data_IF_328190962801
#
_entry.id   IF_328190962801
#
_cell.length_a   1.000
_cell.length_b   1.000
_cell.length_c   1.000
_cell.angle_alpha   90.00
_cell.angle_beta   90.00
_cell.angle_gamma   90.00
#
_symmetry.space_group_name_H-M   'P 1'
#
loop_
_entity.id
_entity.type
_entity.pdbx_description
1 polymer ?
#
# COMPACT_ATOMS: atom_id res chain seq x y z
N UNK A 1 71.38 -37.89 55.54
CA UNK A 1 72.44 -37.18 55.59
C UNK A 1 72.64 -35.65 55.26
N UNK A 2 72.53 -34.51 56.00
CA UNK A 2 72.99 -32.78 55.38
C UNK A 2 71.69 -31.90 55.06
N UNK A 3 70.94 -31.06 55.81
CA UNK A 3 71.00 -30.14 55.91
C UNK A 3 70.80 -29.58 54.98
N UNK A 4 69.35 -28.15 55.13
CA UNK A 4 69.02 -27.03 55.41
C UNK A 4 69.92 -25.78 55.09
N UNK A 5 69.36 -24.79 55.15
CA UNK A 5 69.71 -23.29 54.23
C UNK A 5 68.81 -23.49 52.84
N UNK A 6 67.83 -22.37 52.33
CA UNK A 6 67.82 -20.96 53.28
C UNK A 6 66.53 -20.45 52.68
N UNK A 7 65.81 -19.99 53.80
CA UNK A 7 64.83 -18.94 53.81
C UNK A 7 65.25 -17.80 53.30
N UNK A 8 64.83 -16.49 52.58
CA UNK A 8 64.33 -15.28 52.90
C UNK A 8 63.70 -14.70 52.20
N UNK A 9 62.68 -14.07 52.70
CA UNK A 9 61.36 -13.41 52.07
C UNK A 9 61.49 -11.92 51.79
N UNK A 10 61.25 -11.80 50.43
CA UNK A 10 60.70 -10.29 50.24
C UNK A 10 59.25 -10.55 49.38
N UNK A 11 58.48 -9.63 50.52
CA UNK A 11 57.09 -9.37 50.06
C UNK A 11 57.23 -8.27 49.09
N UNK A 12 56.67 -8.21 48.12
CA UNK A 12 56.20 -6.96 47.39
C UNK A 12 56.12 -7.67 45.91
N UNK A 13 54.73 -7.56 45.50
CA UNK A 13 53.88 -6.80 44.70
C UNK A 13 52.41 -7.74 44.31
N UNK A 14 51.57 -7.00 44.96
CA UNK A 14 49.90 -7.45 45.00
C UNK A 14 50.06 -6.48 43.15
N UNK A 15 48.72 -8.19 42.98
CA UNK A 15 47.80 -7.66 41.98
C UNK A 15 48.44 -6.81 40.05
N UNK A 16 48.22 -8.02 39.59
CA UNK A 16 48.08 -7.83 38.34
C UNK A 16 48.32 -9.26 37.82
N UNK A 17 47.58 -10.32 37.78
CA UNK A 17 46.84 -11.28 37.44
C UNK A 17 46.28 -11.50 36.03
N UNK A 18 45.93 -10.17 35.05
CA UNK A 18 45.26 -9.81 33.86
C UNK A 18 45.22 -11.58 32.58
N UNK A 19 44.58 -11.93 32.74
CA UNK A 19 44.10 -12.91 31.67
C UNK A 19 44.34 -11.90 30.18
N UNK A 20 45.31 -12.56 29.66
CA UNK A 20 45.62 -12.03 28.73
C UNK A 20 44.72 -12.74 27.65
N UNK A 21 43.79 -12.45 27.96
CA UNK A 21 42.82 -13.01 26.31
C UNK A 21 43.10 -11.86 25.00
N UNK A 22 44.11 -12.88 24.44
CA UNK A 22 44.50 -11.69 22.84
C UNK A 22 42.97 -12.42 21.98
N UNK A 23 41.84 -11.13 22.27
CA UNK A 23 41.24 -10.77 21.06
C UNK A 23 41.42 -10.05 19.82
N UNK A 24 41.26 -11.34 19.07
CA UNK A 24 41.29 -10.97 18.02
C UNK A 24 40.06 -9.89 17.58
N UNK A 25 41.02 -8.78 17.56
CA UNK A 25 40.07 -7.60 16.50
C UNK A 25 39.31 -8.06 15.47
N UNK A 26 37.81 -8.40 15.51
CA UNK A 26 37.14 -8.51 14.17
C UNK A 26 37.77 -7.28 13.45
N UNK A 27 37.84 -7.42 12.47
CA UNK A 27 37.82 -6.48 11.41
C UNK A 27 36.11 -6.24 10.86
N UNK A 28 36.34 -4.95 11.58
CA UNK A 28 34.79 -4.35 11.56
C UNK A 28 35.40 -3.83 9.91
N UNK A 29 35.20 -4.52 8.58
CA UNK A 29 35.10 -4.47 7.41
C UNK A 29 33.71 -2.70 7.23
N UNK A 30 34.58 -1.89 6.83
CA UNK A 30 33.15 -0.94 6.96
C UNK A 30 32.17 -1.29 5.87
N UNK A 31 30.94 -0.77 6.32
CA UNK A 31 29.92 -1.41 5.97
C UNK A 31 29.76 -0.50 3.96
N UNK A 32 29.54 -1.85 3.16
CA UNK A 32 29.40 -1.64 2.07
C UNK A 32 29.48 -0.18 1.87
N UNK A 33 29.78 0.16 0.88
CA UNK A 33 29.83 2.07 0.63
C UNK A 33 28.26 1.58 -0.44
N UNK A 34 27.34 2.36 -0.21
CA UNK A 34 26.37 2.62 -1.30
C UNK A 34 26.83 3.64 -2.36
N UNK A 35 25.88 3.43 -3.51
CA UNK A 35 26.19 4.31 -4.83
C UNK A 35 25.91 6.30 -4.44
N UNK A 36 26.41 6.66 -5.04
CA UNK A 36 26.60 8.26 -5.07
C UNK A 36 25.30 8.65 -5.53
N UNK A 37 24.18 7.73 -6.47
CA UNK A 37 22.99 8.25 -6.56
C UNK A 37 22.25 7.01 -7.17
N UNK A 38 21.06 6.97 -7.01
CA UNK A 38 20.07 5.98 -7.61
C UNK A 38 20.26 5.46 -8.90
N UNK A 39 20.80 6.27 -9.96
CA UNK A 39 21.20 5.52 -11.19
C UNK A 39 22.25 5.14 -11.19
N UNK A 40 23.42 5.26 -10.50
CA UNK A 40 24.56 4.19 -10.18
C UNK A 40 24.94 3.07 -9.03
N UNK A 41 23.23 2.57 -8.30
CA UNK A 41 22.61 1.22 -7.48
C UNK A 41 22.99 0.37 -8.14
N UNK A 42 23.07 -0.77 -6.99
CA UNK A 42 22.48 -1.86 -7.42
C UNK A 42 21.51 -2.79 -6.94
N UNK A 43 20.31 -3.16 -7.92
CA UNK A 43 19.01 -3.73 -7.67
C UNK A 43 19.31 -5.06 -7.74
N UNK A 44 18.26 -5.55 -8.00
CA UNK A 44 17.58 -7.14 -7.88
C UNK A 44 16.32 -7.32 -8.98
N UNK A 45 16.99 -8.03 -9.80
CA UNK A 45 15.82 -8.01 -10.83
C UNK A 45 15.93 -9.40 -11.57
N UNK A 46 14.81 -9.71 -11.09
CA UNK A 46 14.59 -11.69 -11.33
C UNK A 46 15.56 -12.26 -10.44
N UNK A 47 15.91 -11.89 -9.33
CA UNK A 47 17.08 -13.01 -8.69
C UNK A 47 18.78 -12.55 -8.91
N UNK A 48 19.02 -11.96 -9.86
CA UNK A 48 19.88 -11.06 -10.73
C UNK A 48 20.56 -9.82 -9.95
N UNK A 49 21.76 -9.50 -10.01
CA UNK A 49 22.32 -8.39 -9.27
C UNK A 49 22.56 -8.05 -10.52
N UNK A 50 22.20 -6.36 -10.47
CA UNK A 50 22.26 -5.28 -12.07
C UNK A 50 22.81 -3.89 -11.27
N UNK A 51 24.04 -3.90 -11.54
CA UNK A 51 24.28 -2.59 -11.25
C UNK A 51 24.14 -1.69 -12.40
N UNK A 52 23.41 -0.44 -12.23
CA UNK A 52 23.63 0.47 -13.02
C UNK A 52 24.79 1.59 -12.97
N UNK A 53 25.20 2.18 -14.04
CA UNK A 53 26.55 3.36 -14.23
C UNK A 53 25.61 4.59 -15.06
N UNK A 54 25.61 5.27 -14.22
CA UNK A 54 24.82 6.87 -15.26
C UNK A 54 23.70 6.34 -15.70
N UNK A 55 22.68 5.22 -14.98
CA UNK A 55 21.55 4.96 -15.47
C UNK A 55 21.63 4.12 -16.71
N UNK A 56 22.41 2.92 -16.74
CA UNK A 56 22.24 2.12 -17.65
C UNK A 56 23.25 0.84 -17.22
N UNK A 57 22.56 -0.32 -17.44
CA UNK A 57 23.87 -1.17 -17.28
C UNK A 57 23.32 -2.24 -18.78
N UNK A 58 24.11 -2.93 -19.12
CA UNK A 58 24.64 -3.86 -20.59
C UNK A 58 25.43 -5.25 -20.07
N UNK A 59 24.65 -6.19 -20.33
CA UNK A 59 24.86 -7.90 -20.13
C UNK A 59 25.15 -8.56 -21.20
N UNK A 60 25.99 -9.17 -21.79
CA UNK A 60 25.29 -9.91 -22.85
C UNK A 60 25.04 -11.05 -22.06
N UNK A 61 23.52 -11.50 -22.84
CA UNK A 61 22.55 -12.83 -22.64
C UNK A 61 23.49 -13.78 -22.36
N UNK A 62 24.53 -14.08 -23.19
CA UNK A 62 25.54 -15.23 -23.50
C UNK A 62 26.71 -14.89 -23.74
N UNK A 63 27.52 -15.27 -23.35
CA UNK A 63 28.82 -15.03 -23.82
C UNK A 63 29.09 -15.42 -25.01
N UNK A 64 29.59 -14.31 -26.10
CA UNK A 64 29.60 -14.69 -27.33
C UNK A 64 28.50 -13.97 -28.10
N UNK A 65 27.21 -13.64 -27.72
CA UNK A 65 25.90 -13.20 -28.64
C UNK A 65 26.12 -11.93 -28.64
N UNK A 66 25.26 -11.35 -29.83
CA UNK A 66 25.19 -10.64 -30.16
C UNK A 66 23.90 -9.64 -29.06
N UNK A 67 23.36 -10.58 -28.27
CA UNK A 67 22.05 -9.98 -28.02
C UNK A 67 22.61 -9.67 -26.51
N UNK A 68 22.16 -8.19 -26.39
CA UNK A 68 21.94 -7.63 -24.62
C UNK A 68 20.84 -7.84 -24.12
N UNK A 69 20.88 -8.01 -22.83
CA UNK A 69 20.59 -7.44 -21.24
C UNK A 69 20.51 -5.73 -21.60
N UNK A 70 19.84 -5.15 -21.73
CA UNK A 70 19.72 -3.77 -21.29
C UNK A 70 18.51 -3.53 -20.43
N UNK A 71 19.50 -2.85 -19.49
CA UNK A 71 18.72 -2.43 -17.94
C UNK A 71 18.66 -1.00 -18.01
N UNK A 72 17.62 0.00 -18.32
CA UNK A 72 17.66 1.36 -17.57
C UNK A 72 16.43 1.99 -16.95
N UNK A 73 17.51 2.81 -16.45
CA UNK A 73 16.43 3.84 -15.12
C UNK A 73 15.72 4.88 -16.00
N UNK A 74 14.40 4.56 -16.16
CA UNK A 74 13.35 4.95 -16.94
C UNK A 74 12.87 6.34 -16.43
N UNK A 75 12.70 6.72 -14.79
CA UNK A 75 12.18 7.66 -14.10
C UNK A 75 10.77 7.31 -13.60
N UNK A 76 9.82 8.67 -13.45
CA UNK A 76 8.47 7.93 -12.93
C UNK A 76 8.93 7.81 -12.01
N UNK A 77 9.53 8.85 -10.68
CA UNK A 77 9.72 8.88 -9.63
C UNK A 77 8.94 9.70 -8.85
N UNK A 78 8.74 8.96 -7.40
CA UNK A 78 8.90 9.71 -6.09
C UNK A 78 9.47 9.34 -5.25
N UNK A 79 9.84 10.67 -4.35
CA UNK A 79 10.47 10.69 -3.28
C UNK A 79 9.83 11.06 -2.23
N UNK A 80 10.29 9.59 -1.06
CA UNK A 80 9.89 10.15 -0.06
C UNK A 80 10.87 9.39 1.46
N UNK A 81 10.75 9.93 2.55
CA UNK A 81 11.32 8.95 3.49
C UNK A 81 10.45 7.81 3.52
N UNK A 82 10.65 6.37 3.00
CA UNK A 82 10.11 5.65 3.46
C UNK A 82 11.00 4.43 4.80
N UNK A 83 11.88 4.65 5.10
CA UNK A 83 12.40 4.17 6.27
C UNK A 83 12.23 5.16 7.77
N UNK A 84 11.89 6.45 7.95
CA UNK A 84 11.88 7.21 9.00
C UNK A 84 12.86 7.97 8.96
N UNK A 85 14.21 7.71 8.77
CA UNK A 85 15.60 8.45 8.90
C UNK A 85 15.70 9.38 8.75
N UNK A 86 14.89 10.55 8.30
CA UNK A 86 15.01 11.89 7.65
C UNK A 86 15.65 12.16 6.09
N UNK A 87 16.33 11.50 5.81
CA UNK A 87 16.62 11.49 4.49
C UNK A 87 15.65 11.09 3.37
N UNK A 88 15.70 11.64 2.23
CA UNK A 88 14.89 11.51 1.03
C UNK A 88 15.27 10.24 0.20
N UNK A 89 14.53 9.42 0.32
CA UNK A 89 14.91 8.27 -0.74
C UNK A 89 13.95 8.11 -1.96
N UNK A 90 14.09 7.79 -2.79
CA UNK A 90 12.92 7.17 -4.24
C UNK A 90 12.70 5.85 -4.81
N UNK A 91 11.58 5.87 -4.58
CA UNK A 91 11.06 4.84 -5.69
C UNK A 91 10.37 5.21 -7.00
N UNK A 92 11.11 4.67 -7.86
CA UNK A 92 11.54 4.90 -9.90
C UNK A 92 11.10 3.77 -10.42
N UNK A 93 11.14 3.74 -12.28
CA UNK A 93 10.42 2.45 -12.68
C UNK A 93 12.15 2.44 -13.27
N UNK A 94 12.12 1.10 -13.74
CA UNK A 94 13.23 0.42 -14.74
C UNK A 94 12.59 -0.01 -16.21
N UNK A 95 13.53 -0.13 -16.89
CA UNK A 95 13.18 -0.76 -18.12
C UNK A 95 14.39 -1.97 -18.44
N UNK A 96 13.70 -3.36 -18.93
CA UNK A 96 14.47 -4.33 -19.19
C UNK A 96 14.35 -4.87 -20.55
N UNK A 97 15.12 -4.72 -21.63
CA UNK A 97 15.09 -5.62 -22.39
C UNK A 97 16.50 -6.54 -22.53
N UNK A 98 16.03 -8.28 -22.63
CA UNK A 98 16.79 -8.84 -23.03
C UNK A 98 17.23 -10.16 -24.04
N UNK A 99 16.71 -8.51 -25.68
CA UNK A 99 17.19 -9.05 -27.01
C UNK A 99 16.29 -9.59 -27.84
N UNK A 100 15.10 -9.61 -27.27
CA UNK A 100 13.74 -9.47 -28.02
C UNK A 100 13.15 -8.17 -28.29
N UNK A 101 11.89 -8.09 -29.15
CA UNK A 101 11.14 -7.08 -29.27
C UNK A 101 10.46 -6.53 -27.88
N UNK A 102 10.45 -6.99 -26.78
CA UNK A 102 9.66 -6.97 -25.52
C UNK A 102 10.62 -5.59 -24.82
N UNK A 103 9.74 -4.77 -24.13
CA UNK A 103 10.64 -4.12 -23.25
C UNK A 103 9.93 -4.33 -21.73
N UNK A 104 10.48 -4.64 -21.10
CA UNK A 104 9.80 -5.04 -19.79
C UNK A 104 9.79 -4.41 -18.79
N UNK A 105 8.87 -3.93 -17.85
CA UNK A 105 8.59 -3.00 -16.80
C UNK A 105 8.77 -3.21 -15.39
N UNK A 106 9.87 -2.76 -14.80
CA UNK A 106 9.47 -2.87 -13.47
C UNK A 106 9.71 -1.63 -12.12
N UNK A 107 9.31 -1.68 -10.95
CA UNK A 107 9.32 -0.45 -9.94
C UNK A 107 10.22 -1.23 -9.08
N UNK A 108 11.22 -0.01 -8.77
CA UNK A 108 12.46 -0.25 -7.93
C UNK A 108 12.46 0.85 -7.23
N UNK A 109 13.23 0.95 -5.76
CA UNK A 109 13.62 1.57 -4.80
C UNK A 109 14.69 1.93 -4.70
N UNK A 110 15.52 2.86 -4.09
CA UNK A 110 16.77 3.43 -3.47
C UNK A 110 16.56 4.06 -2.03
N UNK A 111 17.39 3.56 -1.23
CA UNK A 111 17.26 4.07 0.34
C UNK A 111 18.67 4.85 0.64
N UNK A 112 18.24 6.33 0.58
CA UNK A 112 19.20 7.03 0.36
C UNK A 112 19.76 6.83 2.03
N UNK A 113 20.87 6.08 2.41
CA UNK A 113 21.79 5.85 3.63
C UNK A 113 22.81 6.70 3.75
N UNK A 114 23.66 6.96 4.87
CA UNK A 114 24.94 7.61 5.35
C UNK A 114 25.84 7.65 4.40
N UNK A 115 25.79 5.75 4.41
CA UNK A 115 27.13 5.32 3.27
C UNK A 115 26.85 5.54 1.64
N UNK A 116 25.65 6.15 0.96
CA UNK A 116 25.35 5.86 -0.01
C UNK A 116 23.87 5.31 -0.41
N UNK A 117 23.33 5.27 -1.92
CA UNK A 117 22.14 4.47 -2.16
C UNK A 117 22.45 3.29 -1.98
N UNK A 118 20.92 2.81 -1.53
CA UNK A 118 20.99 0.94 -1.62
C UNK A 118 19.73 0.74 -2.16
N UNK A 119 20.12 0.11 -3.85
CA UNK A 119 18.66 -0.43 -3.92
C UNK A 119 17.79 -1.77 -3.79
N UNK A 120 16.64 -1.77 -4.09
CA UNK A 120 15.74 -2.68 -3.85
C UNK A 120 15.75 -4.16 -5.10
N UNK A 121 14.94 -4.97 -4.63
CA UNK A 121 14.52 -5.78 -5.74
C UNK A 121 13.39 -5.00 -6.41
N UNK A 122 13.69 -4.91 -7.64
CA UNK A 122 12.28 -4.95 -8.48
C UNK A 122 11.40 -5.43 -8.42
N UNK A 123 10.16 -5.17 -8.51
CA UNK A 123 8.88 -5.62 -8.52
C UNK A 123 8.40 -5.89 -10.46
N UNK A 124 8.11 -6.38 -11.12
CA UNK A 124 7.59 -6.67 -12.18
C UNK A 124 6.13 -6.29 -12.15
N UNK A 125 6.41 -5.10 -13.37
CA UNK A 125 4.74 -4.72 -13.72
C UNK A 125 3.96 -5.36 -15.12
N UNK A 126 5.01 -5.32 -16.07
CA UNK A 126 4.44 -5.85 -17.46
C UNK A 126 5.42 -5.41 -18.42
N UNK A 127 4.88 -6.11 -19.47
CA UNK A 127 5.71 -6.12 -20.79
C UNK A 127 5.07 -4.96 -21.37
N UNK A 128 5.71 -4.10 -21.96
CA UNK A 128 5.19 -3.17 -22.74
C UNK A 128 4.02 -2.08 -22.74
N UNK A 129 4.05 -1.62 -21.08
CA UNK A 129 2.92 -1.10 -20.52
C UNK A 129 3.11 0.16 -20.69
N UNK A 130 2.23 1.27 -20.46
CA UNK A 130 2.59 3.08 -20.61
C UNK A 130 2.46 3.15 -19.39
N UNK A 131 3.56 3.60 -18.98
CA UNK A 131 3.37 4.32 -17.13
C UNK A 131 2.86 5.82 -17.15
N UNK A 132 2.07 6.01 -16.43
CA UNK A 132 1.82 7.38 -16.27
C UNK A 132 1.78 7.70 -14.91
N UNK A 133 1.88 7.76 -13.98
CA UNK A 133 2.00 8.48 -12.71
C UNK A 133 2.66 7.58 -11.99
N UNK A 134 3.70 8.08 -10.56
CA UNK A 134 4.38 7.22 -9.55
C UNK A 134 3.90 8.20 -8.28
N UNK A 135 3.06 8.18 -7.22
CA UNK A 135 3.12 8.93 -6.33
C UNK A 135 2.65 8.42 -4.99
N UNK A 136 2.70 8.89 -3.61
CA UNK A 136 2.67 8.57 -2.75
C UNK A 136 0.80 8.56 -2.26
N UNK A 137 0.18 7.24 -1.75
CA UNK A 137 -1.26 7.23 -1.61
C UNK A 137 -1.52 8.49 -0.62
N UNK A 138 -2.72 8.61 -1.40
CA UNK A 138 -3.57 10.36 -0.48
C UNK A 138 -4.61 9.33 0.44
N UNK A 139 -4.34 7.82 0.70
CA UNK A 139 -5.43 7.39 1.98
C UNK A 139 -4.41 7.52 2.91
N UNK A 140 -5.01 8.38 4.02
CA UNK A 140 -4.72 8.68 5.62
C UNK A 140 -4.09 7.20 6.15
N UNK A 141 -4.85 6.17 5.79
CA UNK A 141 -4.40 4.74 6.14
C UNK A 141 -3.44 3.69 6.00
N UNK A 142 -3.37 5.06 4.37
CA UNK A 142 -2.41 3.80 3.90
C UNK A 142 -0.88 4.73 3.86
N UNK A 143 -0.23 4.21 4.98
CA UNK A 143 1.15 5.36 5.21
C UNK A 143 2.14 4.55 4.79
N UNK A 144 2.94 5.51 3.82
CA UNK A 144 4.24 4.89 2.97
C UNK A 144 3.66 4.43 1.60
N UNK A 145 2.56 4.38 1.32
CA UNK A 145 2.51 3.43 0.36
C UNK A 145 2.47 4.35 -0.64
N UNK A 146 3.21 3.38 -2.02
CA UNK A 146 3.38 3.72 -3.29
C UNK A 146 2.37 3.35 -4.32
N UNK A 147 1.93 4.14 -5.15
CA UNK A 147 0.95 4.36 -6.39
C UNK A 147 1.48 4.11 -7.94
N UNK A 148 1.56 3.17 -8.34
CA UNK A 148 2.41 3.08 -9.71
C UNK A 148 0.76 2.99 -10.58
N UNK A 149 0.53 4.42 -11.47
CA UNK A 149 -0.52 3.99 -12.41
C UNK A 149 0.28 4.04 -13.97
N UNK A 150 -0.30 2.92 -14.42
CA UNK A 150 0.19 2.86 -15.70
C UNK A 150 -0.89 1.94 -16.81
N UNK A 151 -1.29 2.27 -17.95
CA UNK A 151 -1.88 1.27 -18.99
C UNK A 151 -1.61 -0.05 -19.35
N UNK A 152 -2.22 -0.71 -19.81
CA UNK A 152 -1.74 -2.26 -20.05
C UNK A 152 -3.26 -2.44 -21.19
N UNK A 153 -2.52 -3.45 -22.03
CA UNK A 153 -3.42 -3.80 -22.82
C UNK A 153 -4.62 -4.79 -22.53
N UNK A 154 -5.63 -4.95 -22.89
CA UNK A 154 -6.69 -5.81 -22.90
C UNK A 154 -6.19 -7.16 -23.23
N UNK A 155 -6.93 -8.02 -22.91
CA UNK A 155 -6.44 -9.54 -23.41
C UNK A 155 -6.39 -9.84 -24.74
N UNK A 156 -7.53 -9.26 -25.62
CA UNK A 156 -7.52 -9.72 -27.19
C UNK A 156 -6.94 -8.69 -28.06
N UNK A 157 -5.95 -7.56 -27.09
CA UNK A 157 -5.38 -6.79 -28.00
C UNK A 157 -3.74 -6.96 -28.38
N UNK A 158 -3.68 -6.78 -29.92
CA UNK A 158 -2.07 -7.06 -30.44
C UNK A 158 -1.23 -6.10 -29.34
N UNK A 159 0.02 -6.74 -29.73
CA UNK A 159 1.50 -5.93 -28.48
C UNK A 159 1.81 -4.41 -29.78
N UNK A 160 1.28 -4.56 -30.79
CA UNK A 160 1.42 -3.68 -32.08
C UNK A 160 0.32 -2.35 -31.55
N UNK A 161 -0.57 -2.47 -30.37
CA UNK A 161 -1.56 -1.72 -30.44
C UNK A 161 -0.66 -1.01 -29.12
N UNK A 162 -1.46 0.49 -28.57
CA UNK A 162 -0.96 1.15 -27.36
C UNK A 162 -1.91 0.34 -26.37
N UNK A 163 -1.34 0.00 -25.75
CA UNK A 163 -2.02 -0.07 -23.89
C UNK A 163 -2.97 1.25 -23.78
N UNK A 164 -4.33 0.31 -23.31
CA UNK A 164 -5.45 1.47 -22.98
C UNK A 164 -6.26 1.18 -22.47
N UNK A 165 -5.91 -0.12 -21.07
CA UNK A 165 -6.37 -0.41 -20.05
C UNK A 165 -5.93 0.15 -18.95
N UNK A 166 -6.40 1.02 -17.82
CA UNK A 166 -5.66 1.49 -16.93
C UNK A 166 -5.67 0.62 -16.02
N UNK A 167 -4.33 0.88 -14.70
CA UNK A 167 -4.55 -0.33 -14.02
C UNK A 167 -3.67 0.86 -12.81
N UNK A 168 -3.81 0.21 -11.16
CA UNK A 168 -2.65 0.71 -10.38
C UNK A 168 -2.43 -0.12 -9.59
N UNK A 169 -0.89 -0.32 -8.83
CA UNK A 169 -0.75 -1.25 -8.33
C UNK A 169 -0.52 0.02 -7.18
N UNK A 170 -0.36 -0.72 -5.46
CA UNK A 170 -0.22 -0.07 -4.59
C UNK A 170 0.45 -1.10 -4.06
N UNK A 171 1.99 -0.11 -3.50
CA UNK A 171 3.22 -1.09 -3.08
C UNK A 171 3.80 -0.61 -1.91
N UNK A 172 3.92 -1.24 -0.34
CA UNK A 172 4.58 -0.95 0.63
C UNK A 172 6.07 -1.48 0.53
N UNK A 173 7.14 -0.65 0.83
CA UNK A 173 8.71 -0.58 0.81
C UNK A 173 9.18 -1.96 2.33
N UNK A 174 9.27 -3.16 2.63
CA UNK A 174 9.68 -3.68 3.60
C UNK A 174 11.26 -3.15 3.50
N UNK A 175 11.68 -1.85 4.33
CA UNK A 175 13.00 -1.56 4.76
C UNK A 175 14.35 -1.98 4.69
N UNK A 176 13.97 -3.00 5.81
CA UNK A 176 14.49 -4.24 5.63
C UNK A 176 15.39 -5.42 5.22
N UNK A 177 13.70 -5.91 4.41
CA UNK A 177 14.46 -6.67 3.39
C UNK A 177 14.93 -6.37 1.75
N UNK A 178 14.48 -5.10 1.49
CA UNK A 178 14.74 -4.23 0.34
C UNK A 178 13.44 -4.95 -0.57
N UNK A 179 12.50 -5.12 0.11
CA UNK A 179 11.45 -5.66 -1.19
C UNK A 179 10.08 -5.21 -0.96
N UNK A 180 9.53 -5.13 -2.17
CA UNK A 180 7.81 -4.58 -1.90
C UNK A 180 7.15 -5.84 -1.39
N UNK A 181 5.93 -5.77 -1.13
CA UNK A 181 4.86 -6.09 -0.91
C UNK A 181 3.65 -5.12 -1.78
N UNK A 182 2.95 -5.96 -2.25
CA UNK A 182 1.71 -5.30 -2.62
C UNK A 182 0.46 -4.98 -1.24
N UNK A 183 0.41 -3.87 -1.53
CA UNK A 183 -1.62 -3.60 -0.47
C UNK A 183 -2.32 -4.31 -1.31
N UNK A 184 -2.76 -5.28 -1.38
CA UNK A 184 -4.29 -5.31 -2.14
C UNK A 184 -5.01 -4.13 -1.51
N UNK A 185 -6.05 -4.19 -2.74
CA UNK A 185 -7.12 -3.21 -2.05
C UNK A 185 -8.34 -3.89 -2.37
N UNK A 186 -9.16 -3.46 -1.59
CA UNK A 186 -10.74 -4.19 -1.76
C UNK A 186 -10.55 -5.53 -0.83
N UNK A 187 -9.49 -6.12 -0.16
CA UNK A 187 -9.53 -7.16 0.30
C UNK A 187 -10.60 -7.33 1.48
N UNK A 188 -10.69 -8.56 2.21
CA UNK A 188 -11.14 -9.00 3.64
C UNK A 188 -10.67 -8.73 4.81
N UNK A 189 -10.53 -7.46 5.43
CA UNK A 189 -9.75 -7.63 6.25
C UNK A 189 -8.69 -6.47 6.26
N UNK A 190 -8.89 -5.28 5.53
CA UNK A 190 -8.78 -3.87 5.51
C UNK A 190 -8.89 -3.11 6.88
N UNK A 191 -10.49 -3.13 7.55
CA UNK A 191 -10.93 -2.67 8.10
C UNK A 191 -10.75 -3.29 9.28
N UNK A 192 -10.22 -2.84 10.41
CA UNK A 192 -10.45 -3.02 11.66
C UNK A 192 -11.55 -2.75 12.02
N UNK A 193 -12.78 -4.05 12.62
CA UNK A 193 -13.87 -4.01 13.09
C UNK A 193 -13.93 -3.08 14.01
N UNK A 194 -13.25 -3.49 15.50
CA UNK A 194 -13.20 -2.52 16.40
C UNK A 194 -12.82 -1.44 16.58
N UNK A 195 -12.53 -1.01 15.24
CA UNK A 195 -12.57 0.39 15.79
C UNK A 195 -13.24 1.42 14.20
N UNK A 196 -14.36 0.51 14.17
CA UNK A 196 -15.42 1.40 12.97
C UNK A 196 -16.36 1.79 13.82
N UNK A 197 -16.88 3.10 13.43
CA UNK A 197 -18.36 3.89 13.86
C UNK A 197 -19.10 4.35 12.89
N UNK A 198 -20.53 4.16 13.23
CA UNK A 198 -21.30 4.99 12.09
C UNK A 198 -20.68 7.02 11.82
N UNK A 199 -20.15 7.30 12.51
CA UNK A 199 -19.83 8.76 12.69
C UNK A 199 -18.40 8.89 12.16
N UNK A 200 -17.51 7.92 11.95
CA UNK A 200 -16.68 7.99 11.85
C UNK A 200 -16.21 8.68 10.41
N UNK A 201 -17.01 8.69 9.26
CA UNK A 201 -16.63 9.29 7.83
C UNK A 201 -18.45 9.38 7.49
N UNK A 202 -18.43 10.02 6.15
CA UNK A 202 -19.72 10.30 5.75
C UNK A 202 -19.37 8.72 4.43
N UNK A 203 -20.76 7.98 4.67
CA UNK A 203 -20.97 6.64 3.85
C UNK A 203 -21.73 6.89 2.65
N UNK A 204 -20.93 6.54 1.37
CA UNK A 204 -21.56 6.78 0.30
C UNK A 204 -22.36 5.13 -0.08
N UNK A 205 -23.78 5.11 -0.27
CA UNK A 205 -24.87 4.00 -0.79
C UNK A 205 -24.31 3.45 -2.02
N UNK A 206 -23.83 2.34 -2.44
CA UNK A 206 -23.01 1.44 -3.33
C UNK A 206 -24.23 0.66 -4.01
N UNK A 207 -24.86 -0.27 -3.32
CA UNK A 207 -26.12 -0.65 -3.77
C UNK A 207 -27.11 -1.29 -2.49
N UNK A 208 -28.14 -2.09 -3.24
CA UNK A 208 -29.23 -2.55 -2.39
C UNK A 208 -29.56 -4.30 -3.07
N UNK A 209 -29.38 -5.00 -1.92
CA UNK A 209 -29.07 -6.48 -2.50
C UNK A 209 -30.70 -7.08 -1.84
N UNK A 210 -31.34 -7.91 -2.57
CA UNK A 210 -32.87 -7.96 -2.14
C UNK A 210 -32.78 -9.45 -1.95
N UNK A 211 -33.55 -10.10 -1.31
CA UNK A 211 -33.61 -11.68 -1.23
C UNK A 211 -34.32 -12.44 -1.75
N UNK A 212 -34.90 -11.82 -2.86
CA UNK A 212 -36.07 -12.26 -4.14
C UNK A 212 -34.96 -11.85 -5.66
N UNK A 213 -33.46 -11.97 -5.25
CA UNK A 213 -33.03 -11.22 -6.30
C UNK A 213 -32.81 -10.13 -6.64
N UNK A 214 -33.62 -9.09 -6.49
CA UNK A 214 -33.16 -7.86 -7.38
C UNK A 214 -31.71 -7.08 -6.43
N UNK A 215 -31.53 -6.08 -7.53
CA UNK A 215 -30.35 -5.90 -6.94
C UNK A 215 -30.71 -4.12 -7.98
N UNK A 216 -30.60 -2.89 -6.53
CA UNK A 216 -30.94 -1.52 -6.81
C UNK A 216 -29.40 -1.21 -6.56
N UNK A 217 -29.14 -0.30 -7.98
CA UNK A 217 -27.83 0.62 -8.13
C UNK A 217 -27.99 1.87 -8.35
N UNK A 218 -26.85 2.95 -7.66
CA UNK A 218 -27.55 4.20 -7.90
C UNK A 218 -27.01 4.57 -9.19
N UNK A 219 -28.03 5.49 -9.62
CA UNK A 219 -27.46 5.47 -11.39
C UNK A 219 -26.94 6.85 -11.16
N UNK A 220 -26.35 7.50 -10.19
CA UNK A 220 -25.70 8.66 -10.20
C UNK A 220 -25.08 8.58 -8.73
N UNK A 221 -23.55 7.57 -8.65
CA UNK A 221 -22.98 7.12 -8.02
C UNK A 221 -22.44 7.68 -7.28
N UNK A 222 -22.39 8.96 -6.90
CA UNK A 222 -21.57 9.74 -5.81
C UNK A 222 -22.89 10.69 -5.32
N UNK A 223 -24.12 10.79 -5.94
CA UNK A 223 -25.29 11.68 -4.95
C UNK A 223 -25.54 11.11 -3.87
N UNK A 224 -25.77 10.47 -3.34
CA UNK A 224 -26.50 9.36 -2.69
C UNK A 224 -25.38 8.66 -0.86
N UNK A 225 -25.96 9.80 -0.31
CA UNK A 225 -24.47 9.68 1.34
C UNK A 225 -25.30 10.15 2.06
N UNK A 226 -24.67 9.50 3.42
CA UNK A 226 -25.29 9.40 4.40
C UNK A 226 -24.40 9.62 6.03
N UNK A 227 -24.42 10.99 6.76
CA UNK A 227 -23.60 11.23 7.71
C UNK A 227 -23.58 11.26 8.80
N UNK A 228 -23.53 10.55 10.29
CA UNK A 228 -23.67 10.08 11.25
C UNK A 228 -23.36 10.77 12.14
N UNK A 229 -23.66 11.76 13.10
CA UNK A 229 -23.07 12.18 14.30
C UNK A 229 -23.35 12.25 15.54
N UNK A 230 -22.14 12.82 16.14
CA UNK A 230 -22.23 12.16 17.89
C UNK A 230 -23.98 12.08 18.60
N UNK A 231 -24.41 13.55 18.24
CA UNK A 231 -25.95 13.56 19.00
C UNK A 231 -26.90 12.37 18.58
N UNK A 232 -26.34 11.30 18.07
CA UNK A 232 -27.59 10.70 17.42
C UNK A 232 -28.61 11.05 16.15
N UNK A 233 -28.25 12.41 15.35
CA UNK A 233 -28.30 12.67 14.45
C UNK A 233 -28.05 12.59 13.34
N UNK A 234 -28.73 12.47 11.87
CA UNK A 234 -28.16 11.87 10.66
C UNK A 234 -28.44 12.81 9.79
N UNK A 235 -27.59 13.19 8.69
CA UNK A 235 -27.74 14.12 7.46
C UNK A 235 -28.12 12.93 6.29
N UNK A 236 -28.34 13.17 5.41
CA UNK A 236 -28.17 12.60 3.82
C UNK A 236 -28.85 13.40 2.77
N UNK A 237 -27.87 13.25 1.63
CA UNK A 237 -27.60 13.37 0.46
C UNK A 237 -28.19 12.63 -0.38
N UNK A 238 -29.74 13.45 -1.35
CA UNK A 238 -29.63 12.36 -2.74
C UNK A 238 -29.51 12.85 -3.89
N UNK A 239 -30.07 12.61 -4.96
CA UNK A 239 -29.80 13.32 -6.70
C UNK A 239 -30.83 13.57 -6.82
N UNK A 240 -31.96 14.13 -5.69
CA UNK A 240 -32.46 15.50 -5.80
C UNK A 240 -32.89 16.64 -4.41
N UNK A 241 -32.75 16.09 -3.23
CA UNK A 241 -33.25 16.40 -2.08
C UNK A 241 -31.89 15.84 -0.94
N UNK A 242 -32.20 16.60 0.23
CA UNK A 242 -31.53 16.47 1.62
C UNK A 242 -32.08 16.17 2.27
N UNK A 243 -31.94 14.97 3.40
CA UNK A 243 -32.93 14.11 4.41
C UNK A 243 -31.93 14.29 5.47
N UNK A 244 -32.92 14.60 6.53
CA UNK A 244 -31.79 14.82 7.72
C UNK A 244 -32.92 14.16 8.74
N UNK A 245 -32.57 13.22 10.34
CA UNK A 245 -33.28 13.15 11.24
C UNK A 245 -32.70 12.39 12.18
N UNK A 246 -33.45 11.53 12.81
CA UNK A 246 -32.51 11.21 14.56
C UNK A 246 -32.70 9.84 14.63
N UNK A 247 -31.48 8.60 14.82
CA UNK A 247 -31.23 7.49 14.82
C UNK A 247 -31.14 7.09 16.14
N UNK A 248 -31.72 5.64 16.50
CA UNK A 248 -31.40 5.12 17.78
C UNK A 248 -30.69 3.99 17.51
N UNK A 249 -29.37 3.43 18.07
CA UNK A 249 -28.63 2.43 18.44
C UNK A 249 -28.99 1.39 20.09
N UNK A 250 -28.78 0.32 19.65
CA UNK A 250 -28.48 -1.02 20.83
C UNK A 250 -27.94 -2.06 19.77
N UNK A 251 -26.75 -2.12 20.02
CA UNK A 251 -25.34 -3.32 20.30
C UNK A 251 -25.58 -2.96 18.18
N UNK A 252 -25.79 -4.20 17.94
CA UNK A 252 -26.26 -4.24 16.51
C UNK A 252 -27.53 -3.49 15.18
N UNK A 253 -28.17 -3.33 16.28
CA UNK A 253 -29.72 -2.67 16.59
C UNK A 253 -29.81 -1.00 15.75
N UNK A 254 -30.41 -0.56 14.22
CA UNK A 254 -30.38 0.99 14.36
C UNK A 254 -31.80 1.02 14.06
N UNK A 255 -32.12 1.85 14.27
CA UNK A 255 -33.79 2.63 13.71
C UNK A 255 -33.80 3.89 13.90
N UNK A 256 -34.07 4.29 12.26
CA UNK A 256 -33.95 6.00 11.81
C UNK A 256 -35.55 5.90 11.73
N UNK A 257 -35.62 7.72 12.96
CA UNK A 257 -36.67 8.12 13.14
C UNK A 257 -36.71 9.71 12.91
N UNK A 258 -37.77 10.44 12.42
CA UNK A 258 -38.39 11.85 12.46
C UNK A 258 -37.51 12.52 11.00
N UNK A 259 -37.44 11.01 10.10
CA UNK A 259 -36.63 11.44 8.48
C UNK A 259 -37.94 12.51 8.10
N UNK A 260 -37.03 13.81 7.78
CA UNK A 260 -37.90 14.97 7.18
C UNK A 260 -36.55 14.85 5.65
N UNK A 261 -37.29 15.54 4.93
CA UNK A 261 -36.62 15.62 3.57
C UNK A 261 -37.17 17.14 3.27
N UNK A 262 -36.32 17.90 1.83
CA UNK A 262 -36.51 19.05 1.31
C UNK A 262 -37.98 18.58 0.12
N UNK A 263 -38.36 19.51 -0.39
CA UNK A 263 -39.60 19.42 -1.04
C UNK A 263 -39.27 19.84 -2.09
N UNK A 264 -38.17 19.25 -3.20
CA UNK A 264 -38.22 19.67 -4.48
C UNK A 264 -38.39 18.52 -5.49
N UNK A 265 -38.94 18.69 -6.77
CA UNK A 265 -39.67 17.21 -7.21
C UNK A 265 -38.02 16.75 -8.35
N UNK A 266 -37.85 15.86 -8.54
CA UNK A 266 -36.84 15.31 -9.60
C UNK A 266 -37.72 14.15 -10.28
N UNK A 267 -37.92 14.20 -11.58
CA UNK A 267 -38.47 12.93 -12.32
C UNK A 267 -37.00 12.48 -11.94
N UNK A 268 -37.44 11.11 -11.97
CA UNK A 268 -36.46 9.81 -12.25
C UNK A 268 -35.47 9.66 -11.15
N UNK A 269 -35.70 10.11 -9.76
CA UNK A 269 -34.83 10.15 -9.07
C UNK A 269 -35.32 8.79 -8.27
N UNK A 270 -34.08 8.63 -7.21
CA UNK A 270 -33.83 6.92 -6.43
C UNK A 270 -33.94 7.63 -5.05
N UNK A 271 -34.42 9.04 -4.94
CA UNK A 271 -34.88 9.51 -3.30
C UNK A 271 -35.69 8.37 -2.88
N UNK A 272 -36.76 8.14 -3.41
CA UNK A 272 -38.09 7.16 -2.47
C UNK A 272 -37.50 5.99 -2.19
N UNK A 273 -36.47 5.17 -3.10
CA UNK A 273 -35.61 3.95 -2.52
C UNK A 273 -34.98 4.07 -1.19
N UNK A 274 -34.58 5.37 -1.63
CA UNK A 274 -33.00 5.35 -0.53
C UNK A 274 -34.01 5.92 0.69
N UNK A 275 -35.00 6.29 0.93
CA UNK A 275 -35.74 6.78 1.93
C UNK A 275 -36.18 5.47 3.11
N UNK A 276 -37.05 4.63 1.97
CA UNK A 276 -37.59 3.19 2.52
C UNK A 276 -36.30 2.05 2.85
N UNK A 277 -35.27 2.18 2.51
CA UNK A 277 -34.22 1.73 3.21
C UNK A 277 -33.97 2.01 4.47
N UNK A 278 -33.46 3.24 4.65
CA UNK A 278 -33.48 4.04 6.05
C UNK A 278 -34.61 3.80 7.03
N UNK A 279 -35.89 3.64 6.27
CA UNK A 279 -37.14 3.53 6.99
C UNK A 279 -37.12 1.54 7.73
N UNK A 280 -36.34 1.21 6.65
CA UNK A 280 -36.74 -0.08 6.70
C UNK A 280 -35.70 -1.31 7.37
N UNK A 281 -34.22 -0.35 7.90
CA UNK A 281 -33.22 -0.73 8.16
C UNK A 281 -33.66 -1.09 9.97
N UNK A 282 -33.21 -2.47 9.98
CA UNK A 282 -32.90 -3.14 11.68
C UNK A 282 -32.05 -3.18 12.51
N UNK A 283 -31.57 -3.28 11.95
CA UNK A 283 -29.69 -4.25 12.09
C UNK A 283 -28.59 -3.08 10.96
N UNK A 284 -27.36 -2.65 11.94
CA UNK A 284 -26.06 -2.65 10.83
C UNK A 284 -25.22 -3.47 11.40
N UNK A 285 -24.14 -3.65 10.73
CA UNK A 285 -22.92 -4.28 10.86
C UNK A 285 -21.88 -3.37 10.13
N UNK A 286 -20.61 -3.68 10.26
CA UNK A 286 -18.84 -3.15 9.47
C UNK A 286 -18.82 -4.39 8.88
N UNK A 287 -18.67 -4.65 7.27
CA UNK A 287 -17.12 -5.28 7.10
C UNK A 287 -16.16 -5.20 7.28
N UNK A 288 -15.14 -6.32 6.94
CA UNK A 288 -13.80 -6.16 6.70
C UNK A 288 -13.13 -5.43 5.77
N UNK A 289 -13.96 -4.89 4.80
CA UNK A 289 -13.83 -4.09 3.50
C UNK A 289 -14.01 -2.60 3.96
N UNK A 290 -14.28 -2.30 4.97
CA UNK A 290 -14.69 -0.92 5.27
C UNK A 290 -16.39 -0.74 5.07
N UNK A 291 -16.86 -1.18 4.80
CA UNK A 291 -18.25 -0.99 4.60
C UNK A 291 -19.38 -0.80 5.64
N UNK A 292 -20.74 -0.23 5.63
CA UNK A 292 -21.28 -0.27 6.10
C UNK A 292 -22.34 -0.73 5.56
N UNK A 293 -22.98 -1.71 6.64
CA UNK A 293 -24.11 -3.14 5.78
C UNK A 293 -25.54 -2.34 6.49
N UNK A 294 -26.46 -2.00 6.28
CA UNK A 294 -28.10 -1.61 6.55
C UNK A 294 -28.73 -2.80 6.50
N UNK A 295 -29.48 -4.15 7.76
CA UNK A 295 -30.18 -5.00 7.36
C UNK A 295 -31.11 -4.73 7.18
N UNK A 296 -32.40 -4.26 6.50
CA UNK A 296 -33.61 -4.42 6.30
C UNK A 296 -34.29 -5.48 6.79
N UNK A 297 -35.71 -4.65 7.46
CA UNK A 297 -36.50 -6.27 8.09
C UNK A 297 -36.87 -7.05 7.21
N UNK A 298 -37.38 -8.16 8.07
CA UNK A 298 -37.95 -9.06 7.79
C UNK A 298 -36.69 -10.04 6.73
N UNK A 299 -35.42 -9.83 7.04
CA UNK A 299 -34.56 -10.08 5.63
C UNK A 299 -34.93 -10.01 4.46
N UNK A 300 -35.06 -8.94 4.68
CA UNK A 300 -35.51 -8.57 3.17
C UNK A 300 -34.49 -8.41 2.03
N UNK A 301 -33.45 -8.30 2.54
CA UNK A 301 -32.35 -7.76 1.93
C UNK A 301 -31.36 -7.02 2.74
N UNK A 302 -30.17 -6.33 2.28
CA UNK A 302 -29.13 -5.42 2.57
C UNK A 302 -28.41 -4.07 2.08
N UNK A 303 -28.40 -3.33 2.72
CA UNK A 303 -27.66 -1.92 1.84
C UNK A 303 -26.50 -1.39 1.84
N UNK A 304 -25.53 -1.55 1.26
CA UNK A 304 -24.51 -1.63 1.14
C UNK A 304 -23.52 -0.30 0.73
N UNK A 305 -23.19 0.76 2.14
CA UNK A 305 -22.08 1.65 2.37
C UNK A 305 -20.98 1.26 2.44
N UNK A 306 -19.94 2.25 1.68
CA UNK A 306 -18.65 2.98 1.58
C UNK A 306 -18.13 4.02 2.04
#
# INVERSE_FOLDING_TARGET
MKTFLLLIIIAGVVIAGGLFFFGKKADIGEAPMGAASPKDATYIIEDESVTLTDGVSEVYAIEGSAAKTTTRYFGNEVYHDFNGDGREDVAFLLTQETGGSGTFFYVAAALNTENGYVGSRALFLGDRIAPQSTHMSTNPRQKNVIVVNYADRAPDESFTDRPSVGKSIWLILNTHAMQFGEVVQDFEGEANLSMMSLDMKKWLWMRADFSDGREIIPKEPTAFTISFSDDSTFSATTDCNSMSGSYETDQNTIMFKDIAMTKIYCEGSQEGDFAQFLTDTIKYHFTSHGELILELASGSGTVTFR
#
